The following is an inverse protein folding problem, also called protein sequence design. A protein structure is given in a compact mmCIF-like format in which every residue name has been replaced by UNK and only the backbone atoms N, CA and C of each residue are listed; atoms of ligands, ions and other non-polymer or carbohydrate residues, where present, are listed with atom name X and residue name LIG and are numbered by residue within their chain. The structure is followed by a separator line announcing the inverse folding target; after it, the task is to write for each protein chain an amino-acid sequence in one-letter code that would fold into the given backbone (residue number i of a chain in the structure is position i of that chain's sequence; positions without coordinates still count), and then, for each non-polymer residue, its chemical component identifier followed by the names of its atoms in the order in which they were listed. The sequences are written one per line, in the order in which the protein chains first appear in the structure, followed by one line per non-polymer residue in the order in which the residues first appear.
data_IF_276652877286
#
_entry.id   IF_276652877286
#
_cell.length_a   1.000
_cell.length_b   1.000
_cell.length_c   1.000
_cell.angle_alpha   90.00
_cell.angle_beta   90.00
_cell.angle_gamma   90.00
#
_symmetry.space_group_name_H-M   'P 1'
#
loop_
_entity.id
_entity.type
_entity.pdbx_description
1 polymer ?
#
# COMPACT_ATOMS: atom_id res chain seq x y z
N UNK A 1 -14.03 -4.02 -1.99
CA UNK A 1 -14.38 -5.04 -1.98
C UNK A 1 -13.96 -6.39 -0.45
N UNK A 2 -14.59 -7.13 -0.07
CA UNK A 2 -14.15 -7.69 1.04
C UNK A 2 -13.16 -8.82 0.52
N UNK A 3 -11.74 -8.25 0.04
CA UNK A 3 -10.49 -8.93 -0.47
C UNK A 3 -9.34 -8.19 0.30
N UNK A 4 -8.71 -8.69 0.94
CA UNK A 4 -7.18 -8.21 2.18
C UNK A 4 -6.68 -8.94 0.15
N UNK A 5 -5.12 -8.36 0.38
CA UNK A 5 -4.22 -8.42 -1.08
C UNK A 5 -2.75 -7.86 -0.34
N UNK A 6 -2.19 -8.83 -0.21
CA UNK A 6 -0.93 -8.46 0.26
C UNK A 6 -0.04 -8.67 -1.47
N UNK A 7 1.09 -7.66 -1.56
CA UNK A 7 2.02 -7.52 -2.51
C UNK A 7 3.16 -7.61 -1.85
N UNK A 8 4.01 -9.12 -1.64
CA UNK A 8 5.46 -9.03 -1.07
C UNK A 8 6.69 -8.62 -1.93
N UNK A 9 7.72 -8.43 -2.09
CA UNK A 9 8.66 -7.81 -2.75
C UNK A 9 8.84 -7.81 -4.61
N UNK A 10 7.07 -7.08 -4.91
CA UNK A 10 6.76 -6.73 -6.24
C UNK A 10 7.78 -5.84 -6.41
N UNK A 11 8.19 -5.62 -7.65
CA UNK A 11 8.35 -4.66 -8.84
C UNK A 11 6.73 -4.26 -9.51
N UNK A 12 6.58 -2.64 -9.11
CA UNK A 12 5.33 -2.27 -9.60
C UNK A 12 5.69 -0.74 -10.33
N UNK A 13 5.72 -0.73 -11.92
CA UNK A 13 5.80 0.09 -13.23
C UNK A 13 4.90 0.94 -13.11
N UNK A 14 5.00 2.11 -13.08
CA UNK A 14 4.09 3.10 -13.40
C UNK A 14 4.38 3.92 -15.12
N UNK A 15 2.83 3.26 -15.95
CA UNK A 15 3.19 3.30 -17.31
C UNK A 15 3.12 4.89 -17.19
N UNK A 16 2.01 5.75 -16.58
CA UNK A 16 1.64 6.87 -16.89
C UNK A 16 1.64 7.93 -15.48
N UNK A 17 1.03 9.01 -15.16
CA UNK A 17 0.97 9.91 -14.34
C UNK A 17 -0.54 9.25 -13.77
N UNK A 18 -0.64 9.18 -12.31
CA UNK A 18 -2.03 8.50 -11.89
C UNK A 18 -1.62 8.30 -10.25
N UNK A 19 -2.35 6.70 -10.31
CA UNK A 19 -2.43 5.97 -8.86
C UNK A 19 -1.99 4.34 -8.66
N UNK A 20 -1.19 4.13 -7.90
CA UNK A 20 -0.54 3.04 -7.76
C UNK A 20 -1.70 2.22 -7.59
N UNK A 21 -2.85 2.46 -6.39
CA UNK A 21 -3.70 1.84 -6.20
C UNK A 21 -4.95 2.57 -6.05
N UNK A 22 -6.08 1.86 -5.71
CA UNK A 22 -7.40 2.42 -5.66
C UNK A 22 -8.28 1.31 -4.76
N UNK A 23 -8.26 1.43 -3.61
CA UNK A 23 -8.76 0.22 -2.86
C UNK A 23 -9.99 0.70 -2.57
N UNK A 24 -11.22 -0.49 -2.70
CA UNK A 24 -12.35 -0.32 -2.49
C UNK A 24 -12.59 -1.34 -0.91
N UNK A 25 -11.97 -1.41 0.21
CA UNK A 25 -12.10 -2.02 1.60
C UNK A 25 -13.76 -1.47 1.83
N UNK A 26 -14.25 -2.02 2.04
CA UNK A 26 -15.73 -1.97 3.12
C UNK A 26 -15.29 -1.60 4.49
N UNK A 27 -16.15 -0.79 4.84
CA UNK A 27 -16.39 -1.12 6.16
C UNK A 27 -16.53 -2.29 7.02
N UNK A 28 -15.88 -1.79 8.03
CA UNK A 28 -15.36 -2.60 9.13
C UNK A 28 -14.15 -4.19 8.74
N UNK A 29 -13.72 -3.77 7.66
CA UNK A 29 -13.05 -5.39 7.16
C UNK A 29 -11.66 -4.70 7.74
N UNK A 30 -10.55 -5.41 8.64
CA UNK A 30 -9.29 -5.33 8.78
C UNK A 30 -8.55 -4.65 8.53
N UNK A 31 -8.00 -5.17 7.19
CA UNK A 31 -6.96 -5.08 6.20
C UNK A 31 -7.70 -4.71 4.77
N UNK A 32 -6.94 -4.20 3.74
CA UNK A 32 -6.78 -3.80 2.45
C UNK A 32 -5.87 -4.17 1.70
N UNK A 33 -5.66 -3.46 0.84
CA UNK A 33 -3.77 -3.77 0.05
C UNK A 33 -2.43 -3.82 1.29
N UNK A 34 -1.73 -4.19 1.28
CA UNK A 34 -0.64 -4.63 2.27
C UNK A 34 0.56 -4.59 1.41
N UNK A 35 1.29 -3.98 1.13
CA UNK A 35 2.58 -4.00 0.53
C UNK A 35 4.00 -4.04 1.04
N UNK A 36 4.99 -4.98 0.84
CA UNK A 36 5.98 -5.37 1.63
C UNK A 36 7.16 -5.27 0.95
N UNK A 37 8.55 -4.61 0.90
CA UNK A 37 9.51 -5.18 0.68
C UNK A 37 9.27 -4.12 -1.34
N UNK A 38 8.48 -4.16 -1.23
CA UNK A 38 8.07 -3.48 -3.01
C UNK A 38 8.59 -2.55 -3.52
N UNK A 39 9.41 -2.36 -4.76
CA UNK A 39 9.56 -1.38 -5.43
C UNK A 39 9.00 -0.85 -6.64
N UNK A 40 8.83 0.42 -6.50
CA UNK A 40 7.55 1.05 -7.20
C UNK A 40 8.74 2.20 -8.13
N UNK A 41 8.82 1.94 -9.50
CA UNK A 41 9.32 2.57 -10.68
C UNK A 41 8.48 3.28 -11.65
N UNK A 42 8.60 4.00 -12.57
CA UNK A 42 8.19 4.36 -13.87
C UNK A 42 8.63 4.89 -14.84
N UNK A 43 8.11 4.88 -15.91
CA UNK A 43 8.73 5.57 -17.00
C UNK A 43 9.27 6.87 -16.85
N UNK A 44 10.11 7.74 -17.95
CA UNK A 44 10.75 8.66 -17.90
C UNK A 44 10.14 9.76 -17.99
N UNK A 45 9.33 9.79 -18.60
CA UNK A 45 8.06 10.77 -18.53
C UNK A 45 7.24 11.18 -17.26
N UNK A 46 6.84 9.51 -16.71
CA UNK A 46 6.17 10.06 -15.45
C UNK A 46 5.99 10.49 -14.10
N UNK A 47 5.95 11.24 -13.60
CA UNK A 47 6.67 12.01 -12.69
C UNK A 47 5.26 12.45 -11.26
N UNK A 48 4.03 12.31 -11.64
CA UNK A 48 2.89 12.67 -10.63
C UNK A 48 2.42 11.61 -10.81
N UNK A 49 2.47 11.01 -9.58
CA UNK A 49 2.17 9.46 -9.00
C UNK A 49 1.87 9.27 -7.62
N UNK A 50 0.57 9.20 -7.05
CA UNK A 50 0.01 8.91 -5.91
C UNK A 50 0.12 7.69 -5.66
N UNK A 51 0.30 6.85 -4.53
CA UNK A 51 0.29 5.38 -3.69
C UNK A 51 -0.97 5.51 -3.49
N UNK A 52 -2.24 6.37 -3.33
CA UNK A 52 -3.69 5.31 -3.58
C UNK A 52 -4.07 6.40 -3.85
N UNK A 53 -5.77 6.07 -4.25
CA UNK A 53 -6.83 7.14 -3.92
C UNK A 53 -7.92 6.59 -3.44
N UNK A 54 -9.19 6.80 -2.73
CA UNK A 54 -10.53 6.06 -2.04
C UNK A 54 -11.03 5.56 -3.51
N UNK A 55 -11.39 4.78 -3.92
CA UNK A 55 -12.33 4.42 -4.25
C UNK A 55 -13.47 4.36 -3.89
N UNK A 56 -13.62 3.54 -2.70
CA UNK A 56 -14.82 3.73 -1.76
C UNK A 56 -14.29 4.29 -0.10
N UNK A 57 -14.90 4.96 0.36
CA UNK A 57 -14.66 5.67 2.10
C UNK A 57 -14.01 5.04 2.60
N UNK A 58 -13.68 3.79 2.95
CA UNK A 58 -13.51 3.15 4.05
C UNK A 58 -11.86 2.37 3.09
N UNK A 59 -11.41 2.74 2.11
CA UNK A 59 -10.31 2.57 1.70
C UNK A 59 -8.77 2.45 2.31
N UNK A 60 -8.18 1.02 2.44
CA UNK A 60 -7.13 0.97 3.00
C UNK A 60 -5.79 0.51 2.10
N UNK A 61 -4.65 1.10 2.04
CA UNK A 61 -3.86 0.73 2.06
C UNK A 61 -2.36 1.35 2.56
N UNK A 62 -1.29 -0.03 2.51
CA UNK A 62 -0.17 0.19 3.46
C UNK A 62 1.08 0.28 3.18
N UNK A 63 1.78 0.63 2.94
CA UNK A 63 3.30 0.57 2.28
C UNK A 63 4.27 0.40 3.17
N UNK A 64 5.42 -1.04 3.72
CA UNK A 64 6.14 -1.57 4.41
C UNK A 64 7.39 -1.48 4.08
N UNK A 65 7.91 -1.00 4.34
CA UNK A 65 9.71 -0.63 3.68
C UNK A 65 9.90 -0.89 1.98
N UNK A 66 8.93 0.22 1.48
CA UNK A 66 9.31 0.07 0.17
C UNK A 66 9.85 0.78 -0.23
N UNK A 67 10.68 0.63 -1.32
CA UNK A 67 11.75 1.79 -2.33
C UNK A 67 10.75 2.89 -3.29
N UNK A 68 10.72 3.63 -2.81
CA UNK A 68 9.41 4.87 -3.45
C UNK A 68 10.53 5.66 -4.44
N UNK A 69 10.77 5.08 -6.06
CA UNK A 69 10.84 6.42 -7.28
C UNK A 69 10.56 7.44 -7.13
N UNK A 70 11.39 8.20 -7.80
CA UNK A 70 11.17 9.90 -7.56
C UNK A 70 9.66 10.55 -8.28
N UNK A 71 9.27 9.42 -9.12
CA UNK A 71 7.82 9.81 -9.52
C UNK A 71 6.56 10.00 -8.60
N UNK A 72 6.78 9.51 -7.19
CA UNK A 72 5.98 9.93 -6.22
C UNK A 72 5.56 10.42 -5.86
N UNK A 73 4.43 11.69 -5.88
CA UNK A 73 4.39 12.92 -5.17
C UNK A 73 4.88 12.78 -3.96
N UNK A 74 5.20 13.86 -3.15
CA UNK A 74 5.57 14.10 -1.79
C UNK A 74 4.33 13.96 -0.99
N UNK A 75 3.07 14.54 -1.57
CA UNK A 75 2.40 14.37 -0.59
C UNK A 75 1.90 12.96 -0.61
N UNK A 76 1.89 12.17 -1.46
CA UNK A 76 1.76 10.79 -1.43
C UNK A 76 0.49 10.10 -1.66
N UNK A 77 -0.27 10.52 -1.35
CA UNK A 77 -1.87 10.41 -0.83
C UNK A 77 -3.10 11.27 -1.10
N UNK A 78 -4.17 10.88 -1.92
CA UNK A 78 -4.79 11.46 -2.73
C UNK A 78 -6.54 11.25 -2.45
N UNK A 79 -7.51 12.35 -1.97
CA UNK A 79 -8.79 12.11 -1.66
C UNK A 79 -9.31 12.02 -3.08
N UNK A 80 -8.88 12.13 -3.93
CA UNK A 80 -10.02 12.23 -4.82
C UNK A 80 -11.12 12.64 -5.05
N UNK A 81 -10.98 14.20 -4.47
CA UNK A 81 -12.11 14.90 -4.24
C UNK A 81 -13.20 14.42 -3.41
N UNK A 82 -13.09 13.71 -2.55
CA UNK A 82 -13.94 13.09 -1.85
C UNK A 82 -13.56 13.35 0.10
N UNK A 83 -13.59 14.91 0.40
CA UNK A 83 -12.94 14.77 1.55
C UNK A 83 -13.61 14.51 2.65
N UNK A 84 -14.77 13.76 2.62
CA UNK A 84 -15.36 12.78 3.65
C UNK A 84 -14.72 11.77 3.94
N UNK A 85 -14.03 10.98 3.06
CA UNK A 85 -13.11 10.26 2.68
C UNK A 85 -11.93 10.28 3.55
N UNK A 86 -11.66 11.59 3.65
CA UNK A 86 -9.94 11.53 4.30
C UNK A 86 -10.17 11.29 6.32
N UNK A 87 -11.38 10.65 6.48
CA UNK A 87 -12.09 10.58 7.91
C UNK A 87 -11.89 9.24 8.04
N UNK A 88 -12.10 8.65 7.06
CA UNK A 88 -12.52 6.72 7.00
C UNK A 88 -11.19 6.41 6.36
N UNK A 89 -10.49 6.83 5.58
CA UNK A 89 -9.66 6.28 4.98
C UNK A 89 -8.35 5.34 5.48
N UNK A 90 -7.73 4.20 5.76
CA UNK A 90 -6.67 3.91 6.20
C UNK A 90 -5.31 3.94 5.35
N UNK A 91 -4.40 4.77 5.62
CA UNK A 91 -3.76 5.48 4.65
C UNK A 91 -2.39 5.12 5.18
N UNK A 92 -0.93 4.43 5.21
CA UNK A 92 -0.25 4.11 6.20
C UNK A 92 1.13 3.55 5.10
N UNK A 93 2.53 4.28 6.03
CA UNK A 93 3.50 3.94 5.58
C UNK A 93 4.48 3.51 6.74
N UNK A 94 5.72 2.85 6.57
CA UNK A 94 6.42 2.21 7.60
C UNK A 94 8.26 2.11 6.79
N UNK A 95 7.97 2.84 7.40
CA UNK A 95 9.94 2.95 6.88
C UNK A 95 10.58 2.73 5.44
N UNK A 96 9.03 3.24 4.77
CA UNK A 96 9.54 3.91 3.25
C UNK A 96 11.22 4.32 2.83
N UNK A 97 11.42 3.91 1.72
CA UNK A 97 12.46 4.41 1.27
C UNK A 97 13.23 5.01 0.15
N UNK A 98 13.59 5.49 -0.33
CA UNK A 98 14.06 6.28 -2.02
C UNK A 98 14.38 7.70 -1.98
N UNK A 99 13.97 8.16 -3.22
CA UNK A 99 13.85 9.70 -4.03
C UNK A 99 12.30 10.01 -3.47
N UNK A 100 11.53 9.23 -3.64
CA UNK A 100 9.67 9.15 -3.12
C UNK A 100 9.27 9.43 -2.11
N UNK A 101 10.18 8.79 -1.19
CA UNK A 101 10.23 8.80 0.57
C UNK A 101 9.93 9.91 1.27
N UNK A 102 8.83 10.64 1.24
CA UNK A 102 8.97 12.30 1.72
C UNK A 102 7.94 12.33 3.11
N UNK A 103 7.91 11.42 4.14
CA UNK A 103 7.12 10.87 5.22
C UNK A 103 6.52 12.81 5.95
N UNK A 104 7.84 13.45 5.83
CA UNK A 104 7.04 15.13 6.28
C UNK A 104 6.15 15.47 5.92
N UNK A 105 6.00 15.49 4.04
CA UNK A 105 5.33 16.23 3.38
C UNK A 105 3.61 15.30 2.80
N UNK A 106 3.87 14.53 3.66
CA UNK A 106 2.52 13.31 3.11
C UNK A 106 1.38 14.01 3.86
N UNK A 107 -0.19 13.65 2.86
CA UNK A 107 -1.19 14.27 3.09
C UNK A 107 -1.34 13.71 4.88
N UNK A 108 -2.03 14.80 5.27
CA UNK A 108 -2.56 14.55 6.89
C UNK A 108 -3.38 14.00 7.02
N UNK A 109 -4.88 13.10 6.50
CA UNK A 109 -4.97 12.12 6.65
C UNK A 109 -4.21 10.54 6.34
N UNK A 110 -2.80 10.48 6.39
CA UNK A 110 -2.28 9.42 6.32
C UNK A 110 -1.14 9.25 7.53
N UNK A 111 -0.72 8.06 7.23
CA UNK A 111 0.13 7.49 8.76
C UNK A 111 1.47 7.29 8.61
N UNK A 112 2.29 7.47 9.38
CA UNK A 112 3.71 6.78 9.11
C UNK A 112 3.33 5.85 10.70
N UNK A 113 3.56 4.91 10.55
CA UNK A 113 4.00 3.47 11.56
C UNK A 113 4.56 3.78 12.25
N UNK A 114 4.84 3.53 13.70
CA UNK A 114 6.10 3.15 14.71
C UNK A 114 6.51 1.90 14.42
N UNK A 115 5.55 0.80 14.35
CA UNK A 115 6.06 0.02 13.88
C UNK A 115 5.07 -1.16 13.27
N UNK A 116 5.35 -2.36 13.39
CA UNK A 116 4.28 -3.09 12.01
C UNK A 116 3.68 -4.03 12.78
N UNK A 117 3.42 -4.01 13.87
CA UNK A 117 2.33 -5.05 15.08
C UNK A 117 1.13 -4.90 14.21
N UNK A 118 0.79 -6.10 14.29
CA UNK A 118 -0.51 -6.54 13.59
C UNK A 118 -0.70 -6.62 11.69
N UNK A 119 0.53 -6.28 11.44
CA UNK A 119 1.29 -6.53 9.35
C UNK A 119 1.87 -7.82 9.48
N UNK A 120 2.26 -8.42 9.98
CA UNK A 120 3.04 -10.03 10.11
C UNK A 120 2.09 -10.50 8.77
N UNK A 121 2.48 -10.43 7.52
CA UNK A 121 2.25 -11.17 6.32
C UNK A 121 1.02 -12.49 6.59
N UNK A 122 1.06 -13.60 7.64
CA UNK A 122 0.67 -14.47 8.28
C UNK A 122 -0.40 -13.65 9.33
N UNK A 123 -0.64 -12.71 9.70
CA UNK A 123 -1.53 -12.00 10.23
C UNK A 123 -2.47 -11.54 9.15
N UNK A 124 -1.65 -10.75 8.75
CA UNK A 124 -2.82 -10.01 7.50
C UNK A 124 -3.58 -11.19 6.72
N UNK A 125 -3.34 -12.10 6.15
CA UNK A 125 -3.90 -13.20 5.63
C UNK A 125 -4.65 -13.98 5.65
N UNK A 126 -4.42 -14.46 7.83
CA UNK A 126 -4.93 -15.08 8.45
C UNK A 126 -6.70 -14.83 8.14
N UNK A 127 -7.78 -15.53 7.67
CA UNK A 127 -9.07 -15.33 7.97
C UNK A 127 -9.49 -16.35 9.13
N UNK A 128 -10.52 -16.62 9.74
CA UNK A 128 -11.12 -16.97 10.74
C UNK A 128 -11.00 -18.21 10.23
N UNK A 129 -11.20 -18.92 9.14
CA UNK A 129 -10.77 -20.18 8.84
C UNK A 129 -9.39 -20.85 9.23
N UNK A 130 -8.21 -19.76 9.77
CA UNK A 130 -7.04 -20.49 9.68
C UNK A 130 -6.33 -20.30 8.82
N UNK A 131 -6.68 -19.77 7.49
CA UNK A 131 -5.77 -20.33 6.44
C UNK A 131 -4.72 -19.68 6.29
N UNK A 132 -3.78 -20.24 6.26
CA UNK A 132 -1.86 -19.57 6.19
C UNK A 132 -0.83 -20.22 5.00
N UNK A 133 -1.24 -19.38 4.02
CA UNK A 133 -0.44 -19.79 2.99
C UNK A 133 0.92 -19.66 3.25
N UNK A 134 1.32 -19.53 4.22
CA UNK A 134 2.91 -19.35 4.15
C UNK A 134 3.65 -20.53 5.14
N UNK A 135 2.94 -20.62 6.27
CA UNK A 135 2.77 -22.09 6.70
C UNK A 135 3.16 -23.83 6.22
N UNK A 136 2.12 -23.46 5.40
CA UNK A 136 1.72 -24.89 4.10
C UNK A 136 2.99 -25.48 3.36
N UNK A 137 4.44 -24.58 3.24
CA UNK A 137 5.48 -24.69 2.51
C UNK A 137 5.37 -24.46 1.03
N UNK A 138 4.13 -23.72 0.56
CA UNK A 138 4.34 -23.40 -0.44
C UNK A 138 4.03 -21.50 -0.84
N UNK A 139 4.88 -21.54 0.69
CA UNK A 139 5.90 -20.50 0.52
C UNK A 139 6.06 -19.90 -0.72
N UNK A 140 5.89 -18.54 -0.95
CA UNK A 140 6.26 -18.04 -2.25
C UNK A 140 7.83 -18.99 -2.73
N UNK A 141 6.99 -19.19 -4.18
CA UNK A 141 8.07 -19.83 -4.73
C UNK A 141 9.48 -19.11 -5.02
N UNK A 142 10.29 -19.77 -4.23
CA UNK A 142 11.86 -18.81 -4.38
C UNK A 142 12.19 -18.94 -6.25
N UNK A 143 11.52 -17.89 -7.01
CA UNK A 143 11.77 -17.79 -8.21
C UNK A 143 13.42 -17.80 -7.98
N UNK A 144 14.22 -18.23 -8.24
CA UNK A 144 15.84 -18.36 -8.71
C UNK A 144 15.38 -17.95 -9.95
N UNK A 145 16.17 -16.10 -10.27
CA UNK A 145 16.26 -15.99 -11.66
C UNK A 145 17.59 -16.02 -11.55
#
# INVERSE_FOLDING_TARGET
GWSTAVFNRCHIHSKRDGYVTAPSTDEGQKYGYVFYDCKLTADANVKNVYLSRPWRPFAQAVFIHCDLGKHILPVGWHNWNKKDAEKTVFYAEYDSYGPGANPKARAAFSHQLKDTEGYEIESVLAGTDGWNPIANGNALVNIKR
#
